data_IF_730560636805
#
_entry.id   IF_730560636805
#
_cell.length_a   1.000
_cell.length_b   1.000
_cell.length_c   1.000
_cell.angle_alpha   90.00
_cell.angle_beta   90.00
_cell.angle_gamma   90.00
#
_symmetry.space_group_name_H-M   'P 1'
#
loop_
_entity.id
_entity.type
_entity.pdbx_description
1 polymer ?
#
# COMPACT_ATOMS: atom_id res chain seq x y z
N UNK A 1 26.15 0.98 -4.11
CA UNK A 1 25.09 -0.27 -4.85
C UNK A 1 23.73 0.18 -4.13
N UNK A 2 23.16 1.71 -3.98
CA UNK A 2 22.34 2.10 -3.19
C UNK A 2 20.68 2.38 -4.08
N UNK A 3 20.82 2.23 -5.42
CA UNK A 3 20.23 2.65 -6.32
C UNK A 3 19.15 1.86 -6.50
N UNK A 4 19.34 0.55 -6.65
CA UNK A 4 18.78 -0.67 -7.05
C UNK A 4 17.34 -1.41 -6.28
N UNK A 5 17.72 -0.91 -4.71
CA UNK A 5 17.07 -1.71 -4.19
C UNK A 5 15.63 -0.72 -3.96
N UNK A 6 15.53 0.47 -4.69
CA UNK A 6 14.57 1.71 -4.73
C UNK A 6 13.45 1.56 -5.55
N UNK A 7 14.31 0.81 -6.57
CA UNK A 7 13.34 0.67 -8.32
C UNK A 7 13.19 -0.96 -7.83
N UNK A 8 13.49 -1.71 -7.52
CA UNK A 8 12.52 -3.08 -6.39
C UNK A 8 11.36 -2.84 -5.87
N UNK A 9 11.77 -2.23 -4.59
CA UNK A 9 10.44 -2.05 -3.36
C UNK A 9 9.65 -1.23 -4.25
N UNK A 10 9.57 0.06 -5.13
CA UNK A 10 9.14 0.81 -6.47
C UNK A 10 7.79 -0.23 -6.81
N UNK A 11 9.07 -0.90 -7.64
CA UNK A 11 8.13 -1.88 -8.38
C UNK A 11 6.84 -2.26 -7.79
N UNK A 12 7.70 -3.47 -7.11
CA UNK A 12 6.80 -3.99 -6.08
C UNK A 12 5.23 -3.01 -5.34
N UNK A 13 5.51 -2.13 -4.73
CA UNK A 13 4.64 -1.30 -4.50
C UNK A 13 3.55 -0.65 -5.70
N UNK A 14 3.98 -0.58 -6.79
CA UNK A 14 3.13 -0.32 -8.19
C UNK A 14 2.17 -1.76 -8.52
N UNK A 15 2.47 -3.13 -8.23
CA UNK A 15 1.70 -3.85 -8.04
C UNK A 15 1.10 -4.17 -7.21
N UNK A 16 1.21 -4.35 -6.15
CA UNK A 16 0.20 -4.00 -4.95
C UNK A 16 -0.71 -3.45 -5.30
N UNK A 17 -0.30 -1.78 -5.30
CA UNK A 17 -1.18 -1.02 -5.97
C UNK A 17 -2.48 -0.77 -7.67
N UNK A 18 -1.45 -2.03 -8.44
CA UNK A 18 -1.90 -2.09 -9.45
C UNK A 18 -3.83 -3.33 -8.71
N UNK A 19 -3.02 -4.20 -8.22
CA UNK A 19 -4.31 -5.04 -7.62
C UNK A 19 -5.21 -4.52 -6.31
N UNK A 20 -4.68 -3.20 -5.25
CA UNK A 20 -5.78 -2.90 -5.00
C UNK A 20 -6.50 -1.88 -5.20
N UNK A 21 -5.95 -1.25 -6.15
CA UNK A 21 -7.16 -0.52 -6.62
C UNK A 21 -8.29 -0.74 -7.56
N UNK A 22 -8.55 -1.98 -7.78
CA UNK A 22 -9.55 -3.14 -8.73
C UNK A 22 -10.49 -3.23 -7.82
N UNK A 23 -9.59 -3.56 -6.01
CA UNK A 23 -10.75 -4.20 -5.26
C UNK A 23 -11.28 -2.86 -4.35
N UNK A 24 -10.63 -1.50 -4.56
CA UNK A 24 -11.15 -0.60 -4.12
C UNK A 24 -12.13 0.07 -4.32
N UNK A 25 -12.34 0.14 -5.67
CA UNK A 25 -13.40 0.38 -6.54
C UNK A 25 -14.30 -0.76 -6.63
N UNK A 26 -14.25 -1.81 -6.11
CA UNK A 26 -15.34 -2.56 -6.34
C UNK A 26 -16.22 -2.88 -4.80
N UNK A 27 -15.12 -2.71 -3.55
CA UNK A 27 -15.61 -2.47 -2.61
C UNK A 27 -16.05 -0.35 -2.21
N UNK A 28 -15.94 0.50 -3.19
CA UNK A 28 -16.75 1.48 -2.85
C UNK A 28 -18.35 1.35 -3.89
N UNK A 29 -18.24 0.61 -4.69
CA UNK A 29 -19.31 0.44 -5.79
C UNK A 29 -20.35 -0.48 -5.04
N UNK A 30 -19.88 -1.94 -3.80
CA UNK A 30 -20.68 -1.88 -2.95
C UNK A 30 -21.29 -1.14 -2.16
N UNK A 31 -20.29 -0.23 -1.48
CA UNK A 31 -21.29 0.37 -0.07
C UNK A 31 -22.07 1.24 -0.85
N UNK A 32 -22.18 2.25 -2.16
CA UNK A 32 -23.03 2.68 -2.73
C UNK A 32 -24.08 2.03 -2.96
N UNK A 33 -24.12 0.50 -3.13
CA UNK A 33 -25.20 -0.56 -3.83
C UNK A 33 -26.26 -0.32 -2.53
N UNK A 34 -25.19 -0.92 -1.08
CA UNK A 34 -25.63 -0.84 0.48
C UNK A 34 -26.49 0.46 0.61
N UNK A 35 -25.90 1.56 0.27
CA UNK A 35 -26.39 3.35 0.80
C UNK A 35 -27.65 3.51 -0.22
N UNK A 36 -27.90 2.62 -0.94
CA UNK A 36 -29.25 3.37 -2.22
C UNK A 36 -30.26 3.02 -1.18
N UNK A 37 -31.63 3.72 -1.57
CA UNK A 37 -32.66 4.07 -0.47
C UNK A 37 -33.91 2.45 -0.84
N UNK A 38 -33.44 2.08 -1.58
CA UNK A 38 -34.24 0.72 -2.34
C UNK A 38 -33.30 0.08 -2.93
N UNK A 39 -33.33 -1.38 -2.70
CA UNK A 39 -31.98 -2.24 -2.59
C UNK A 39 -32.92 -3.36 -2.69
N UNK A 40 -32.99 -4.47 -4.06
CA UNK A 40 -33.68 -6.07 -3.62
C UNK A 40 -32.89 -6.40 -2.82
N UNK A 41 -33.43 -7.52 -2.02
CA UNK A 41 -32.42 -8.30 -1.21
C UNK A 41 -31.45 -9.25 -1.88
N UNK A 42 -31.59 -9.58 -2.99
CA UNK A 42 -30.87 -10.61 -3.51
C UNK A 42 -29.31 -9.67 -3.89
N UNK A 43 -29.70 -8.13 -4.67
CA UNK A 43 -28.76 -6.97 -4.50
C UNK A 43 -27.63 -6.55 -3.31
N UNK A 44 -28.53 -6.50 -2.55
CA UNK A 44 -28.09 -6.67 -0.80
C UNK A 44 -27.10 -7.66 -0.63
N UNK A 45 -27.95 -8.51 -0.59
CA UNK A 45 -26.53 -9.77 0.04
C UNK A 45 -25.56 -10.38 -1.12
N UNK A 46 -25.22 -9.68 -2.47
CA UNK A 46 -24.80 -9.74 -3.26
C UNK A 46 -23.76 -8.84 -3.09
N UNK A 47 -23.83 -7.64 -2.79
CA UNK A 47 -23.18 -5.83 -2.59
C UNK A 47 -21.96 -6.57 -1.36
N UNK A 48 -23.37 -7.06 0.13
CA UNK A 48 -22.16 -7.10 1.31
C UNK A 48 -20.97 -8.75 0.81
N UNK A 49 -21.47 -9.38 0.13
CA UNK A 49 -20.26 -10.53 -0.13
C UNK A 49 -18.99 -10.24 -1.05
N UNK A 50 -19.73 -9.02 -2.11
CA UNK A 50 -18.70 -8.42 -2.68
C UNK A 50 -18.18 -7.44 -2.05
N UNK A 51 -17.93 -7.02 -1.17
CA UNK A 51 -17.69 -5.93 -0.16
C UNK A 51 -16.52 -6.52 1.19
N UNK A 52 -17.51 -7.42 1.25
CA UNK A 52 -16.61 -8.64 2.60
C UNK A 52 -15.43 -9.43 1.87
N UNK A 53 -15.57 -9.75 0.69
CA UNK A 53 -14.50 -10.43 0.00
C UNK A 53 -13.42 -9.54 -0.46
N UNK A 54 -14.00 -7.99 -0.95
CA UNK A 54 -12.82 -6.88 -1.18
C UNK A 54 -12.16 -6.46 -0.22
N UNK A 55 -12.78 -6.27 0.93
CA UNK A 55 -12.48 -5.71 2.86
C UNK A 55 -11.44 -7.22 2.89
N UNK A 56 -11.63 -8.40 2.72
CA UNK A 56 -10.61 -9.08 2.75
C UNK A 56 -9.04 -8.77 2.34
N UNK A 57 -9.32 -8.77 1.28
CA UNK A 57 -7.82 -8.99 0.50
C UNK A 57 -7.75 -7.42 0.24
N UNK A 58 -8.42 -6.12 0.36
CA UNK A 58 -7.87 -4.87 0.61
C UNK A 58 -7.15 -4.87 2.44
N UNK A 59 -7.72 -5.10 3.09
CA UNK A 59 -7.00 -5.67 4.50
C UNK A 59 -5.54 -6.16 4.22
N UNK A 60 -5.46 -7.11 3.55
CA UNK A 60 -4.26 -8.31 3.51
C UNK A 60 -3.01 -7.11 2.54
N UNK A 61 -3.55 -6.87 1.68
CA UNK A 61 -2.72 -5.83 0.82
C UNK A 61 -2.49 -4.66 1.36
N UNK A 62 -3.44 -3.85 2.74
CA UNK A 62 -2.55 -2.91 3.16
C UNK A 62 -1.90 -2.93 4.35
N UNK A 63 -1.76 -3.66 4.75
CA UNK A 63 -0.55 -4.36 5.62
C UNK A 63 0.73 -4.10 4.76
N UNK A 64 0.29 -4.99 3.61
CA UNK A 64 1.70 -5.32 2.66
C UNK A 64 2.45 -3.78 1.85
N UNK A 65 1.30 -2.88 2.13
CA UNK A 65 1.49 -1.70 1.40
C UNK A 65 2.35 -0.95 2.48
N UNK A 66 1.45 -0.67 3.67
CA UNK A 66 2.29 -0.16 4.64
C UNK A 66 3.51 -0.54 4.80
N UNK A 67 4.21 -2.02 5.14
CA UNK A 67 5.24 -2.41 4.89
C UNK A 67 6.01 -2.05 4.15
N UNK A 68 5.47 -2.08 2.75
CA UNK A 68 6.57 -1.46 1.62
C UNK A 68 7.05 -0.08 1.75
N UNK A 69 6.23 0.73 2.29
CA UNK A 69 5.99 2.12 1.92
C UNK A 69 7.24 2.49 3.63
N UNK A 70 7.25 1.49 4.84
CA UNK A 70 7.87 1.74 5.84
C UNK A 70 9.26 1.63 5.32
N UNK A 71 9.75 0.54 4.38
CA UNK A 71 11.03 0.11 3.83
C UNK A 71 11.32 1.27 2.72
N UNK A 72 10.45 2.16 2.02
CA UNK A 72 10.96 2.92 1.37
C UNK A 72 11.51 4.11 2.03
N UNK A 73 10.61 4.63 3.19
CA UNK A 73 10.75 5.92 3.73
C UNK A 73 12.08 5.83 4.81
N UNK A 74 12.46 4.76 5.49
CA UNK A 74 13.55 4.11 6.06
C UNK A 74 14.78 4.17 4.91
N UNK A 75 14.60 3.24 4.03
CA UNK A 75 15.76 3.61 2.88
C UNK A 75 16.21 5.05 2.49
N UNK A 76 15.16 5.53 2.33
CA UNK A 76 15.36 7.32 2.13
C UNK A 76 16.27 7.97 3.32
N UNK A 77 15.62 7.81 4.71
CA UNK A 77 16.19 8.10 5.94
C UNK A 77 17.58 7.98 6.23
N UNK A 78 17.79 6.48 5.78
CA UNK A 78 19.18 5.98 5.53
C UNK A 78 20.29 6.57 5.01
N UNK A 79 19.50 6.90 3.63
CA UNK A 79 20.44 7.67 2.51
C UNK A 79 20.76 8.96 2.77
N UNK A 80 19.85 9.77 3.80
CA UNK A 80 20.29 10.96 3.98
C UNK A 80 21.02 11.16 5.15
N UNK A 81 20.96 10.03 6.27
CA UNK A 81 21.86 10.43 7.36
C UNK A 81 23.57 9.88 6.55
N UNK A 82 24.08 11.02 5.96
CA UNK A 82 25.64 10.69 5.82
C UNK A 82 26.07 10.59 6.99
N UNK A 83 27.52 9.51 7.24
CA UNK A 83 27.83 9.26 8.18
C UNK A 83 28.92 10.30 8.04
N UNK A 84 29.03 11.52 9.30
CA UNK A 84 30.18 12.67 9.41
C UNK A 84 31.35 11.61 9.80
N UNK A 85 32.29 11.06 8.74
CA UNK A 85 33.29 10.03 9.24
C UNK A 85 34.30 10.64 8.77
N UNK A 86 35.14 11.55 9.15
CA UNK A 86 36.56 11.86 8.99
C UNK A 86 36.30 13.33 9.69
N UNK A 87 37.19 13.51 10.48
CA UNK A 87 37.61 14.79 10.66
C UNK A 87 38.26 15.17 12.19
N UNK A 88 38.58 13.88 12.89
CA UNK A 88 39.57 13.90 13.97
C UNK A 88 40.73 13.23 13.51
N UNK A 89 41.53 12.53 12.62
CA UNK A 89 43.30 12.06 12.54
C UNK A 89 43.27 13.13 10.98
N UNK A 90 43.97 14.09 11.18
CA UNK A 90 45.45 14.38 10.96
C UNK A 90 45.86 15.78 10.46
N UNK A 91 46.50 15.85 11.97
CA UNK A 91 48.25 15.99 11.34
C UNK A 91 48.80 17.69 11.87
N UNK A 92 49.52 17.98 13.02
CA UNK A 92 50.59 17.77 13.55
C UNK A 92 50.52 19.26 14.65
#
# INVERSE_FOLDING_TARGET
MTQVISQSSFTRLKRYLDDYKPQLEKAIMAIHTLEAPYVEEEVFTQALADLHVSATVLESYSEGMVSAIDQFTNAIAVATAIPNRGSDEFKA
#
